data_IF_775537220725
#
_entry.id   IF_775537220725
#
_cell.length_a   1.000
_cell.length_b   1.000
_cell.length_c   1.000
_cell.angle_alpha   90.00
_cell.angle_beta   90.00
_cell.angle_gamma   90.00
#
_symmetry.space_group_name_H-M   'P 1'
#
loop_
_entity.id
_entity.type
_entity.pdbx_description
1 polymer ?
#
# COMPACT_ATOMS: atom_id res chain seq x y z
N UNK A 1 -20.40 -8.86 27.19
CA UNK A 1 -19.70 -9.63 26.84
C UNK A 1 -18.88 -9.15 25.81
N UNK A 2 -18.15 -9.27 25.09
CA UNK A 2 -17.07 -8.45 24.64
C UNK A 2 -17.24 -9.25 23.24
N UNK A 3 -17.32 -8.72 22.14
CA UNK A 3 -17.27 -9.10 21.07
C UNK A 3 -15.97 -8.91 20.50
N UNK A 4 -15.16 -10.43 20.76
CA UNK A 4 -14.10 -11.00 20.36
C UNK A 4 -13.95 -11.45 19.04
N UNK A 5 -15.06 -11.48 18.20
CA UNK A 5 -15.26 -11.90 16.58
C UNK A 5 -14.33 -10.93 16.06
N UNK A 6 -13.22 -12.00 15.37
CA UNK A 6 -12.11 -11.62 14.92
C UNK A 6 -12.64 -11.28 13.32
N UNK A 7 -12.03 -10.25 13.14
CA UNK A 7 -12.40 -9.75 11.63
C UNK A 7 -11.22 -10.56 10.27
N UNK A 8 -12.28 -10.54 9.33
CA UNK A 8 -11.99 -11.37 8.07
C UNK A 8 -10.88 -10.90 7.49
N UNK A 9 -10.19 -12.04 7.03
CA UNK A 9 -9.00 -11.41 6.26
C UNK A 9 -9.53 -10.11 5.14
N UNK A 10 -10.35 -10.26 4.48
CA UNK A 10 -11.23 -8.74 3.68
C UNK A 10 -10.94 -7.81 4.30
N UNK A 11 -11.80 -8.11 5.75
CA UNK A 11 -12.16 -6.72 6.46
C UNK A 11 -11.03 -5.99 7.28
N UNK A 12 -10.02 -6.57 7.42
CA UNK A 12 -8.40 -6.24 8.05
C UNK A 12 -7.84 -5.45 6.28
N UNK A 13 -7.94 -5.81 5.29
CA UNK A 13 -7.36 -5.89 4.14
C UNK A 13 -8.43 -4.13 3.96
N UNK A 14 -9.76 -4.48 4.17
CA UNK A 14 -10.51 -3.53 4.00
C UNK A 14 -9.98 -1.76 5.00
N UNK A 15 -9.61 -2.55 6.34
CA UNK A 15 -9.42 -1.65 6.96
C UNK A 15 -8.23 -0.83 6.19
N UNK A 16 -6.90 -1.64 6.12
CA UNK A 16 -5.46 -1.19 5.71
C UNK A 16 -5.66 -0.18 4.52
N UNK A 17 -6.88 -0.68 3.39
CA UNK A 17 -6.83 0.71 2.37
C UNK A 17 -7.89 1.71 2.92
N UNK A 18 -8.12 1.56 3.77
CA UNK A 18 -8.98 2.94 4.65
C UNK A 18 -7.64 4.10 5.04
N UNK A 19 -6.64 3.52 5.28
CA UNK A 19 -5.60 4.09 6.05
C UNK A 19 -5.13 5.46 5.36
N UNK A 20 -4.68 6.50 6.05
CA UNK A 20 -4.57 7.81 5.34
C UNK A 20 -3.26 7.94 4.92
N UNK A 21 -2.58 8.26 3.86
CA UNK A 21 -1.35 8.62 3.33
C UNK A 21 -0.77 8.85 4.24
N UNK A 22 0.42 8.68 4.21
CA UNK A 22 1.43 9.57 5.34
C UNK A 22 1.66 10.88 4.39
N UNK A 23 1.77 11.81 5.63
CA UNK A 23 1.87 13.39 5.33
C UNK A 23 3.08 13.98 5.38
N UNK A 24 3.82 14.52 4.30
CA UNK A 24 4.95 15.02 4.77
C UNK A 24 4.73 16.68 4.74
N UNK A 25 5.44 17.35 5.26
CA UNK A 25 5.66 18.80 5.79
C UNK A 25 6.04 19.23 3.80
N UNK A 26 7.21 18.46 3.98
CA UNK A 26 8.28 18.71 2.80
C UNK A 26 7.66 18.39 1.33
N UNK A 27 8.22 19.49 0.29
CA UNK A 27 7.95 19.56 -0.97
C UNK A 27 9.20 18.75 -2.08
N UNK A 28 9.85 18.11 -1.13
CA UNK A 28 11.30 17.56 -2.19
C UNK A 28 10.57 16.39 -2.74
N UNK A 29 11.46 16.15 -3.63
CA UNK A 29 11.16 14.94 -4.02
C UNK A 29 11.37 13.68 -3.94
N UNK A 30 11.61 13.56 -2.65
CA UNK A 30 11.61 12.26 -1.93
C UNK A 30 10.34 12.24 -1.00
N UNK A 31 10.00 13.22 -0.60
CA UNK A 31 8.18 13.00 0.32
C UNK A 31 7.38 12.98 -0.64
N UNK A 32 7.30 13.72 -2.44
CA UNK A 32 6.61 13.50 -3.48
C UNK A 32 6.26 11.51 -3.89
N UNK A 33 7.76 11.56 -3.81
CA UNK A 33 7.93 10.23 -4.51
C UNK A 33 7.48 8.95 -3.99
N UNK A 34 7.64 9.13 -2.37
CA UNK A 34 6.95 8.00 -1.41
C UNK A 34 5.72 8.24 -0.87
N UNK A 35 4.98 9.38 -0.78
CA UNK A 35 3.57 9.83 -0.57
C UNK A 35 2.89 9.40 -1.78
N UNK A 36 3.36 9.23 -3.39
CA UNK A 36 2.97 8.51 -4.66
C UNK A 36 2.99 7.47 -4.65
N UNK A 37 4.22 6.98 -4.17
CA UNK A 37 4.16 5.36 -4.21
C UNK A 37 3.61 4.34 -3.22
N UNK A 38 3.36 5.00 -2.37
CA UNK A 38 2.43 4.57 -0.83
C UNK A 38 0.94 4.36 -1.83
N UNK A 39 0.24 5.47 -1.95
CA UNK A 39 -0.81 6.13 -2.54
C UNK A 39 -1.09 5.01 -3.58
N UNK A 40 -0.32 4.78 -5.14
CA UNK A 40 0.09 3.87 -6.16
C UNK A 40 -0.74 2.45 -5.39
N UNK A 41 0.32 1.91 -4.76
CA UNK A 41 -0.16 0.91 -4.05
C UNK A 41 -1.60 0.72 -2.87
N UNK A 42 -1.78 1.53 -2.28
CA UNK A 42 -3.00 1.52 -1.79
C UNK A 42 -4.22 1.46 -2.55
N UNK A 43 -4.31 2.54 -3.68
CA UNK A 43 -5.02 2.45 -5.17
C UNK A 43 -5.32 1.02 -5.72
N UNK A 44 -4.04 -0.21 -5.56
CA UNK A 44 -4.28 -1.10 -5.95
C UNK A 44 -4.81 -1.89 -5.07
N UNK A 45 -4.94 -2.32 -3.86
CA UNK A 45 -5.66 -2.78 -2.96
C UNK A 45 -6.92 -2.42 -2.99
N UNK A 46 -7.41 -1.15 -3.02
CA UNK A 46 -8.82 -0.35 -3.48
C UNK A 46 -9.48 -1.36 -4.64
N UNK A 47 -8.83 -1.06 -5.58
CA UNK A 47 -9.15 -1.75 -6.60
C UNK A 47 -9.49 -3.39 -6.74
N UNK A 48 -8.21 -4.02 -6.13
CA UNK A 48 -8.45 -5.76 -5.65
C UNK A 48 -10.07 -6.33 -5.49
N UNK A 49 -10.11 -4.98 -3.66
CA UNK A 49 -11.04 -5.48 -2.91
C UNK A 49 -12.34 -5.06 -3.53
N UNK A 50 -12.45 -4.04 -4.64
CA UNK A 50 -13.77 -3.67 -5.25
C UNK A 50 -14.13 -4.69 -6.35
N UNK A 51 -13.28 -5.50 -6.68
CA UNK A 51 -13.34 -6.25 -7.97
C UNK A 51 -13.15 -7.70 -7.19
N UNK A 52 -13.52 -8.23 -5.89
CA UNK A 52 -13.38 -8.94 -5.48
C UNK A 52 -11.94 -10.45 -5.80
N UNK A 53 -11.31 -9.42 -5.79
CA UNK A 53 -9.91 -10.21 -6.32
C UNK A 53 -8.83 -10.35 -5.49
N UNK A 54 -8.76 -11.84 -5.47
CA UNK A 54 -7.74 -12.22 -4.11
C UNK A 54 -6.24 -11.62 -4.25
N UNK A 55 -5.94 -10.97 -3.01
CA UNK A 55 -4.96 -10.34 -2.10
C UNK A 55 -3.62 -11.51 -1.86
N UNK A 56 -3.00 -11.95 -2.32
CA UNK A 56 -1.81 -13.25 -2.02
C UNK A 56 -0.85 -12.50 -2.29
N UNK A 57 0.14 -13.32 -2.12
CA UNK A 57 1.88 -13.25 -2.73
C UNK A 57 2.06 -12.71 -3.73
N UNK A 58 1.54 -13.27 -5.04
CA UNK A 58 1.75 -12.36 -5.67
C UNK A 58 0.94 -11.18 -6.16
N UNK A 59 0.04 -10.92 -5.40
CA UNK A 59 -0.17 -9.23 -5.35
C UNK A 59 1.10 -8.13 -5.06
N UNK A 60 1.67 -8.91 -3.90
CA UNK A 60 2.67 -7.86 -3.40
C UNK A 60 4.04 -8.20 -4.05
N UNK A 61 4.39 -9.00 -4.67
CA UNK A 61 5.55 -9.26 -5.98
C UNK A 61 5.22 -8.85 -6.87
N UNK A 62 4.03 -8.16 -7.41
CA UNK A 62 3.98 -7.96 -9.14
C UNK A 62 4.85 -6.49 -9.00
N UNK A 63 5.57 -6.18 -9.88
CA UNK A 63 6.76 -5.60 -10.28
C UNK A 63 5.97 -4.63 -10.08
N UNK A 64 6.81 -3.24 -9.60
CA UNK A 64 6.53 -1.91 -9.85
C UNK A 64 6.61 -0.79 -10.14
N UNK A 65 5.67 -0.44 -11.22
CA UNK A 65 5.48 0.57 -12.40
C UNK A 65 6.21 1.66 -11.75
N UNK A 66 7.02 2.17 -11.48
CA UNK A 66 8.08 3.25 -11.09
C UNK A 66 7.53 4.68 -12.42
N UNK A 67 6.77 5.82 -11.92
CA UNK A 67 6.53 7.06 -13.15
C UNK A 67 8.40 7.48 -13.39
N UNK A 68 8.28 7.82 -14.92
CA UNK A 68 9.78 8.69 -15.19
C UNK A 68 9.85 9.58 -14.41
N UNK A 69 10.79 9.99 -14.63
CA UNK A 69 11.05 11.77 -13.74
C UNK A 69 12.08 12.13 -13.62
N UNK A 70 12.35 12.99 -13.63
CA UNK A 70 13.42 13.65 -13.82
C UNK A 70 14.74 12.90 -12.41
N UNK A 71 14.19 13.07 -11.41
CA UNK A 71 14.48 13.23 -10.24
C UNK A 71 14.79 11.56 -10.01
N UNK A 72 15.80 11.32 -10.13
CA UNK A 72 15.79 9.88 -9.22
C UNK A 72 16.10 9.62 -7.43
N UNK A 73 15.88 10.96 -7.30
CA UNK A 73 15.34 10.33 -5.78
C UNK A 73 13.94 10.43 -5.44
N UNK A 74 13.46 11.20 -6.87
CA UNK A 74 11.87 10.68 -6.84
C UNK A 74 11.60 9.21 -6.85
N UNK A 75 12.04 8.77 -7.85
CA UNK A 75 11.56 7.53 -8.14
C UNK A 75 12.26 6.22 -7.25
N UNK A 76 13.23 6.22 -6.80
CA UNK A 76 13.16 6.03 -5.26
C UNK A 76 12.85 5.60 -4.27
N UNK A 77 12.28 6.87 -3.95
CA UNK A 77 11.49 7.17 -2.64
C UNK A 77 9.54 6.71 -3.29
N UNK A 78 9.55 6.62 -4.58
CA UNK A 78 8.18 6.12 -4.73
C UNK A 78 8.12 4.66 -4.43
N UNK A 79 9.24 3.78 -4.90
CA UNK A 79 9.86 2.52 -4.35
C UNK A 79 9.45 2.11 -3.23
N UNK A 80 10.15 3.03 -2.09
CA UNK A 80 10.13 2.79 -0.98
C UNK A 80 8.54 3.06 -0.11
N UNK A 81 8.28 4.30 -1.06
CA UNK A 81 6.57 3.92 -0.61
C UNK A 81 5.86 2.81 -1.10
N UNK A 82 6.24 2.26 -2.08
CA UNK A 82 5.48 1.07 -2.28
C UNK A 82 5.90 -0.27 -1.77
N UNK A 83 6.88 -0.31 -1.18
CA UNK A 83 7.59 -1.46 -0.77
C UNK A 83 6.88 -0.98 1.16
N UNK A 84 6.64 0.31 1.43
CA UNK A 84 6.17 0.27 2.63
C UNK A 84 5.18 -0.19 2.89
N UNK A 85 4.09 0.02 2.01
CA UNK A 85 2.55 -0.36 1.60
C UNK A 85 2.46 -1.72 1.13
N UNK A 86 2.79 -2.14 0.93
CA UNK A 86 3.23 -4.14 0.15
C UNK A 86 3.77 -4.60 1.65
N UNK A 87 4.74 -4.20 2.85
CA UNK A 87 4.81 -4.74 3.86
C UNK A 87 3.66 -4.85 4.83
N UNK A 88 2.90 -3.86 4.89
CA UNK A 88 1.61 -3.72 5.57
C UNK A 88 0.71 -4.56 5.01
N UNK A 89 0.83 -4.57 3.77
CA UNK A 89 -0.40 -6.07 2.95
C UNK A 89 0.16 -7.30 3.63
N UNK A 90 1.63 -7.71 3.65
CA UNK A 90 2.31 -8.39 4.22
C UNK A 90 1.81 -9.31 5.43
N UNK A 91 2.01 -8.05 6.50
CA UNK A 91 1.74 -8.35 7.88
C UNK A 91 -0.09 -8.93 7.72
N UNK A 92 -0.99 -8.37 7.38
CA UNK A 92 -1.90 -8.83 7.04
C UNK A 92 -2.09 -9.93 6.53
N UNK A 93 -1.86 -10.47 5.60
CA UNK A 93 -1.75 -11.55 5.22
C UNK A 93 -1.33 -12.66 6.13
N UNK A 94 -0.14 -12.33 6.62
CA UNK A 94 0.47 -13.25 7.57
C UNK A 94 -0.11 -13.44 9.15
N UNK A 95 -0.76 -12.51 9.62
CA UNK A 95 -1.89 -12.75 10.62
C UNK A 95 -3.55 -13.36 10.09
N UNK A 96 -3.29 -14.03 9.45
CA UNK A 96 -4.71 -14.79 9.50
C UNK A 96 -5.38 -15.31 10.24
#
# INVERSE_FOLDING_TARGET
MENTKKLTLKQRLQKLSEEQTPFFHSLTPFAAGFTQGFNYEKKRLVAALVNNSEVTKDFINEPISVPINDSSLFMHAFIDGSVDYRKKIKTVLSNK
#
